data_IF_936962787811
#
_entry.id   IF_936962787811
#
_cell.length_a   1.000
_cell.length_b   1.000
_cell.length_c   1.000
_cell.angle_alpha   90.00
_cell.angle_beta   90.00
_cell.angle_gamma   90.00
#
_symmetry.space_group_name_H-M   'P 1'
#
loop_
_entity.id
_entity.type
_entity.pdbx_description
1 polymer ?
#
# COMPACT_ATOMS: atom_id res chain seq x y z
N UNK A 1 17.14 -12.53 11.75
CA UNK A 1 16.75 -11.54 11.01
C UNK A 1 15.15 -11.27 10.61
N UNK A 2 14.59 -10.22 11.60
CA UNK A 2 13.56 -10.23 11.58
C UNK A 2 12.69 -9.04 9.85
N UNK A 3 11.50 -9.19 10.12
CA UNK A 3 10.54 -8.17 8.89
C UNK A 3 10.77 -6.90 9.66
N UNK A 4 11.00 -6.08 8.56
CA UNK A 4 10.92 -4.19 8.86
C UNK A 4 9.41 -3.78 8.46
N UNK A 5 8.94 -3.23 9.18
CA UNK A 5 7.54 -2.58 8.62
C UNK A 5 8.23 -0.90 8.98
N UNK A 6 8.43 -0.20 8.03
CA UNK A 6 9.27 1.15 7.96
C UNK A 6 8.98 1.76 6.60
N UNK A 7 8.34 2.64 6.55
CA UNK A 7 7.81 3.06 5.12
C UNK A 7 9.24 3.81 4.54
N UNK A 8 9.57 2.98 3.42
CA UNK A 8 10.97 4.17 2.68
C UNK A 8 10.61 3.83 1.37
N UNK A 9 11.40 4.71 0.46
CA UNK A 9 11.59 4.50 -0.82
C UNK A 9 12.99 3.81 -1.26
N UNK A 10 12.72 2.79 -1.41
CA UNK A 10 14.22 1.57 -1.77
C UNK A 10 14.08 1.15 -3.35
N UNK A 11 15.37 2.27 -3.86
CA UNK A 11 15.52 1.83 -5.24
C UNK A 11 15.73 0.32 -5.55
N UNK A 12 15.10 -0.14 -6.60
CA UNK A 12 16.40 -1.30 -6.66
C UNK A 12 15.94 -2.89 -6.15
N UNK A 13 15.20 -2.61 -4.58
CA UNK A 13 14.49 -3.35 -4.09
C UNK A 13 14.96 -5.01 -4.61
N UNK A 14 15.53 -5.83 -3.27
CA UNK A 14 15.73 -7.23 -3.90
C UNK A 14 14.64 -8.16 -3.37
N UNK A 15 14.33 -9.27 -4.17
CA UNK A 15 13.28 -10.35 -4.31
C UNK A 15 14.20 -11.10 -3.09
N UNK A 16 13.27 -11.52 -1.97
CA UNK A 16 13.41 -12.32 -0.79
C UNK A 16 14.41 -11.49 0.05
N UNK A 17 14.01 -10.23 0.75
CA UNK A 17 14.07 -9.50 1.36
C UNK A 17 13.57 -9.13 2.46
N UNK A 18 13.57 -9.18 3.44
CA UNK A 18 12.34 -8.89 4.89
C UNK A 18 12.63 -7.54 5.09
N UNK A 19 13.51 -6.33 4.64
CA UNK A 19 13.60 -4.85 4.72
C UNK A 19 12.46 -4.00 4.28
N UNK A 20 11.75 -2.99 5.03
CA UNK A 20 10.66 -2.88 4.70
C UNK A 20 10.74 -2.09 3.22
N UNK A 21 9.55 -1.56 2.47
CA UNK A 21 9.20 -0.75 1.30
C UNK A 21 8.12 0.49 1.44
N UNK A 22 7.56 0.59 0.34
CA UNK A 22 6.91 1.70 0.40
C UNK A 22 5.50 1.79 1.83
N UNK A 23 5.16 0.97 2.27
CA UNK A 23 3.80 0.73 3.28
C UNK A 23 3.88 -0.54 3.95
N UNK A 24 2.99 -0.18 5.56
CA UNK A 24 3.87 -1.20 6.24
C UNK A 24 1.92 -1.82 6.81
N UNK A 25 1.50 -2.24 7.35
CA UNK A 25 0.20 -2.62 8.06
C UNK A 25 0.54 -3.99 9.01
N UNK A 26 0.38 -3.35 9.93
CA UNK A 26 1.16 -4.80 10.95
C UNK A 26 -0.02 -5.39 11.84
N UNK A 27 -0.24 -6.71 10.74
CA UNK A 27 -1.07 -7.61 11.17
C UNK A 27 -0.60 -8.90 10.37
N UNK A 28 -0.62 -10.18 11.43
CA UNK A 28 -0.13 -11.23 11.20
C UNK A 28 -1.24 -11.98 11.53
N UNK A 29 -1.71 -13.27 10.18
CA UNK A 29 -2.95 -14.32 10.63
C UNK A 29 -1.59 -15.47 10.71
N UNK A 30 -1.97 -16.26 11.60
CA UNK A 30 -1.56 -17.96 11.74
C UNK A 30 -2.57 -18.51 11.50
N UNK A 31 -2.21 -19.68 10.75
CA UNK A 31 -3.64 -20.63 10.05
C UNK A 31 -3.33 -21.69 10.19
N UNK A 32 -4.10 -22.60 10.48
CA UNK A 32 -4.10 -24.60 10.52
C UNK A 32 -5.34 -24.49 10.38
N UNK A 33 -5.41 -26.43 9.79
CA UNK A 33 -6.78 -27.00 9.74
C UNK A 33 -7.73 -27.17 10.81
N UNK A 34 -8.87 -25.95 10.56
CA UNK A 34 -9.90 -25.55 11.68
C UNK A 34 -9.64 -25.27 12.25
N UNK A 35 -8.84 -23.53 12.42
CA UNK A 35 -8.35 -22.49 13.14
C UNK A 35 -7.51 -21.54 12.47
N UNK A 36 -7.77 -20.46 12.12
CA UNK A 36 -7.39 -18.81 11.75
C UNK A 36 -7.38 -18.08 13.18
N UNK A 37 -6.37 -17.87 13.30
CA UNK A 37 -5.60 -16.51 13.93
C UNK A 37 -5.35 -15.28 13.66
N UNK A 38 -5.69 -14.10 14.43
CA UNK A 38 -4.81 -13.05 13.52
C UNK A 38 -4.31 -12.06 14.82
N UNK A 39 -3.24 -11.38 14.59
CA UNK A 39 -3.01 -10.62 15.74
C UNK A 39 -2.73 -8.72 14.47
N UNK A 40 -3.43 -7.84 15.31
CA UNK A 40 -3.02 -6.67 15.06
C UNK A 40 -2.38 -5.73 16.07
N UNK A 41 -1.21 -4.89 15.50
CA UNK A 41 -0.10 -4.53 16.53
C UNK A 41 -0.46 -3.23 15.77
N UNK A 42 -1.52 -2.22 16.89
CA UNK A 42 -1.71 -0.68 16.40
C UNK A 42 -1.24 -0.13 16.72
N UNK A 43 0.63 -0.31 16.10
CA UNK A 43 1.50 1.13 16.22
C UNK A 43 2.10 1.57 15.12
N UNK A 44 2.63 2.77 14.65
CA UNK A 44 2.51 3.78 13.53
C UNK A 44 4.39 3.95 13.75
N UNK A 45 4.99 3.45 14.81
CA UNK A 45 6.53 3.65 14.95
C UNK A 45 6.70 2.82 13.97
N UNK A 46 7.92 2.66 13.60
CA UNK A 46 9.06 1.53 13.21
C UNK A 46 8.82 0.22 13.86
N UNK A 47 8.79 -0.91 13.44
CA UNK A 47 8.13 -2.24 13.69
C UNK A 47 9.08 -3.24 13.34
N UNK A 48 9.70 -3.94 14.29
CA UNK A 48 10.39 -5.14 13.59
C UNK A 48 9.59 -6.53 14.29
N UNK A 49 9.54 -6.83 13.33
CA UNK A 49 8.67 -8.29 13.48
C UNK A 49 9.48 -9.93 13.49
N UNK A 50 10.26 -10.50 14.70
CA UNK A 50 11.00 -11.67 14.45
C UNK A 50 9.86 -12.60 14.67
N UNK A 51 10.26 -13.89 13.67
CA UNK A 51 9.00 -15.32 13.41
C UNK A 51 10.26 -16.41 13.59
N UNK A 52 9.75 -17.13 14.81
CA UNK A 52 10.78 -18.08 15.35
C UNK A 52 9.46 -19.31 14.99
N UNK A 53 9.82 -20.32 13.87
CA UNK A 53 9.02 -21.90 13.99
C UNK A 53 9.68 -22.86 15.06
N UNK A 54 9.25 -23.40 15.58
CA UNK A 54 9.62 -24.61 16.15
C UNK A 54 9.31 -26.30 15.66
N UNK A 55 10.33 -26.87 15.15
CA UNK A 55 9.67 -27.76 14.17
C UNK A 55 8.67 -29.07 14.99
N UNK A 56 7.69 -29.32 14.28
CA UNK A 56 6.53 -30.32 14.61
C UNK A 56 7.69 -31.81 15.47
N UNK A 57 7.48 -31.87 16.68
CA UNK A 57 7.61 -32.61 17.79
C UNK A 57 6.22 -33.83 17.50
N UNK A 58 6.51 -35.02 17.58
CA UNK A 58 5.90 -35.96 17.62
C UNK A 58 5.82 -36.59 19.18
N UNK A 59 5.00 -36.54 19.96
CA UNK A 59 4.80 -37.07 21.06
C UNK A 59 3.24 -38.31 21.10
N UNK A 60 4.27 -39.13 21.66
CA UNK A 60 3.33 -40.25 21.96
C UNK A 60 2.79 -40.35 23.11
N UNK A 61 0.75 -39.94 23.12
CA UNK A 61 0.52 -40.02 24.40
C UNK A 61 0.28 -41.35 24.68
N UNK A 62 0.69 -41.77 25.41
CA UNK A 62 0.37 -43.06 26.40
C UNK A 62 -0.97 -42.98 27.08
N UNK A 63 -2.20 -42.95 26.60
CA UNK A 63 -3.64 -43.06 27.38
C UNK A 63 -3.24 -44.60 27.99
N UNK A 64 -2.97 -44.94 29.06
CA UNK A 64 -3.72 -45.89 30.19
C UNK A 64 -5.05 -46.19 29.89
N UNK A 65 -5.51 -47.74 28.64
CA UNK A 65 -6.46 -47.71 28.71
C UNK A 65 -6.94 -48.61 27.09
N UNK A 66 -8.04 -49.10 26.43
CA UNK A 66 -8.49 -49.81 25.26
C UNK A 66 -8.02 -49.10 24.11
N UNK A 67 -7.64 -47.65 24.29
CA UNK A 67 -8.07 -46.32 23.35
C UNK A 67 -6.44 -46.21 22.62
N UNK A 68 -6.29 -46.30 21.41
CA UNK A 68 -5.31 -46.54 20.27
C UNK A 68 -4.00 -45.27 21.34
N UNK A 69 -3.29 -45.01 20.90
CA UNK A 69 -2.35 -44.29 21.68
C UNK A 69 -2.21 -43.41 19.97
N UNK A 70 -2.82 -41.81 20.13
CA UNK A 70 -3.05 -40.42 19.00
C UNK A 70 -1.41 -40.26 19.32
N UNK A 71 -0.69 -40.07 18.24
CA UNK A 71 0.08 -38.86 17.68
C UNK A 71 -0.25 -37.75 17.73
N UNK A 72 0.03 -36.60 18.78
CA UNK A 72 -0.13 -35.50 18.65
C UNK A 72 1.02 -34.66 18.28
N UNK A 73 0.70 -33.92 16.64
CA UNK A 73 1.95 -33.08 16.32
C UNK A 73 1.89 -31.77 16.81
N UNK A 74 2.40 -30.95 17.67
CA UNK A 74 2.91 -29.66 18.19
C UNK A 74 3.70 -28.80 17.13
N UNK A 75 2.95 -28.34 16.40
CA UNK A 75 3.87 -26.99 15.45
C UNK A 75 3.82 -25.89 16.41
N UNK A 76 5.06 -25.02 16.88
CA UNK A 76 4.84 -23.93 17.43
C UNK A 76 5.55 -22.53 16.79
N UNK A 77 4.80 -21.65 17.12
CA UNK A 77 5.40 -20.23 16.16
C UNK A 77 4.96 -19.20 17.02
N UNK A 78 6.60 -18.85 17.96
CA UNK A 78 6.70 -17.65 18.40
C UNK A 78 6.51 -16.36 17.54
N UNK A 79 6.19 -15.49 18.13
CA UNK A 79 6.16 -13.98 17.36
C UNK A 79 6.75 -13.04 18.32
N UNK A 80 7.49 -12.03 17.57
CA UNK A 80 8.12 -11.06 18.92
C UNK A 80 8.11 -9.65 18.17
N UNK A 81 7.72 -8.79 18.58
CA UNK A 81 7.10 -7.56 18.04
C UNK A 81 7.99 -6.60 18.73
N UNK A 82 8.86 -5.40 18.29
CA UNK A 82 9.60 -4.64 18.80
C UNK A 82 9.41 -3.62 17.91
N UNK A 83 8.39 -2.58 18.60
CA UNK A 83 8.88 -1.23 17.69
C UNK A 83 9.49 -0.23 18.30
N UNK A 84 10.56 0.17 17.53
CA UNK A 84 11.86 0.58 17.74
C UNK A 84 11.96 2.44 16.76
N UNK A 85 12.59 3.29 17.51
CA UNK A 85 12.68 5.02 16.58
C UNK A 85 12.62 5.72 17.71
N UNK A 86 13.93 6.22 18.01
CA UNK A 86 14.59 7.40 19.13
C UNK A 86 13.34 8.64 19.45
N UNK A 87 13.23 8.34 21.30
CA UNK A 87 12.46 7.92 21.96
C UNK A 87 11.38 7.88 22.00
N UNK A 88 10.61 6.61 22.50
CA UNK A 88 9.51 6.19 23.39
C UNK A 88 8.15 7.13 22.69
N UNK A 89 7.67 6.43 22.15
CA UNK A 89 6.37 6.94 21.09
C UNK A 89 5.45 5.75 20.90
N UNK A 90 4.15 5.57 21.44
CA UNK A 90 3.32 4.96 21.70
C UNK A 90 2.80 3.81 22.63
N UNK A 91 1.99 3.16 22.63
CA UNK A 91 1.45 2.50 23.51
C UNK A 91 1.45 0.84 22.70
N UNK A 92 2.02 -0.11 24.31
CA UNK A 92 1.36 -1.82 23.72
C UNK A 92 -0.28 -1.59 23.52
N UNK A 93 -0.26 -1.73 21.93
CA UNK A 93 -2.26 -1.70 21.88
C UNK A 93 -2.10 -2.86 20.74
N UNK A 94 -2.64 -4.01 20.94
CA UNK A 94 -3.05 -5.42 20.19
C UNK A 94 -4.28 -6.15 20.44
N UNK A 95 -4.95 -6.01 19.24
CA UNK A 95 -5.66 -6.95 19.01
C UNK A 95 -5.65 -8.45 18.57
N UNK A 96 -6.63 -9.40 19.49
CA UNK A 96 -6.35 -10.58 18.90
C UNK A 96 -7.73 -11.33 18.26
N UNK A 97 -7.68 -11.39 17.49
CA UNK A 97 -8.32 -11.96 16.45
C UNK A 97 -8.59 -13.36 16.26
N UNK A 98 -10.24 -14.22 17.03
CA UNK A 98 -9.85 -15.34 17.76
C UNK A 98 -10.36 -16.13 16.64
N UNK A 99 -11.18 -15.73 15.39
CA UNK A 99 -11.64 -16.89 14.33
C UNK A 99 -12.66 -16.75 14.60
N UNK A 100 -13.09 -18.75 14.56
CA UNK A 100 -12.39 -19.84 14.18
C UNK A 100 -11.74 -19.66 12.33
N UNK A 101 -12.31 -19.10 11.39
CA UNK A 101 -12.17 -19.29 10.31
C UNK A 101 -11.40 -18.25 10.01
N UNK A 102 -11.02 -18.05 8.37
CA UNK A 102 -10.61 -17.46 8.03
C UNK A 102 -11.23 -15.97 7.52
N UNK A 103 -12.25 -16.07 7.41
CA UNK A 103 -13.89 -15.06 7.27
C UNK A 103 -14.22 -14.42 8.29
N UNK A 104 -14.09 -15.01 9.69
CA UNK A 104 -14.17 -14.63 10.90
C UNK A 104 -13.00 -13.73 10.82
N UNK A 105 -11.75 -13.88 10.66
CA UNK A 105 -10.71 -13.26 10.98
C UNK A 105 -10.56 -12.05 10.03
N UNK A 106 -10.75 -12.06 8.89
CA UNK A 106 -11.09 -10.78 8.11
C UNK A 106 -12.36 -9.90 8.52
N UNK A 107 -13.36 -10.79 9.25
CA UNK A 107 -15.10 -9.17 9.49
C UNK A 107 -13.85 -9.44 10.61
N UNK A 108 -13.51 -9.82 12.02
CA UNK A 108 -12.94 -9.26 13.16
C UNK A 108 -11.80 -7.83 12.58
N UNK A 109 -10.73 -7.99 11.50
CA UNK A 109 -10.18 -6.84 11.26
C UNK A 109 -10.69 -5.65 10.70
N UNK A 110 -11.80 -5.99 10.30
CA UNK A 110 -12.37 -5.20 9.20
C UNK A 110 -13.45 -4.44 10.03
N UNK A 111 -14.04 -4.70 11.07
CA UNK A 111 -14.68 -3.97 11.80
C UNK A 111 -13.80 -2.93 12.33
N UNK A 112 -12.21 -2.99 13.00
CA UNK A 112 -11.59 -2.46 13.57
C UNK A 112 -11.11 -1.45 12.64
N UNK A 113 -10.77 -1.52 11.37
CA UNK A 113 -9.77 -0.47 10.44
C UNK A 113 -10.47 -0.08 9.43
N UNK A 114 -12.43 -0.92 9.15
CA UNK A 114 -12.63 -0.53 7.70
C UNK A 114 -12.89 -1.32 6.63
N UNK A 115 -13.46 -1.49 6.05
CA UNK A 115 -13.67 -2.17 4.75
C UNK A 115 -12.67 -1.17 3.12
N UNK A 116 -12.94 -2.06 2.45
CA UNK A 116 -12.19 -1.63 0.84
C UNK A 116 -13.60 -0.66 0.45
N UNK A 117 -13.41 0.24 0.49
CA UNK A 117 -14.15 1.35 -0.22
C UNK A 117 -14.60 0.76 -2.12
N UNK A 118 -15.78 1.05 -1.89
CA UNK A 118 -16.32 0.57 -3.39
C UNK A 118 -15.30 1.38 -4.31
N UNK A 119 -15.03 0.79 -5.14
CA UNK A 119 -14.06 1.33 -6.02
C UNK A 119 -15.03 1.70 -7.71
N UNK A 120 -14.65 3.35 -7.75
CA UNK A 120 -15.15 3.28 -9.10
C UNK A 120 -15.35 2.32 -10.44
N UNK A 121 -16.18 2.18 -11.04
CA UNK A 121 -15.89 0.56 -12.07
C UNK A 121 -14.58 1.25 -13.42
N UNK A 122 -14.69 1.77 -13.46
CA UNK A 122 -13.39 2.85 -14.99
C UNK A 122 -12.06 1.76 -13.72
N UNK A 123 -12.10 2.31 -12.48
CA UNK A 123 -10.51 2.01 -11.58
C UNK A 123 -10.06 0.65 -11.85
N UNK A 124 -11.23 -0.74 -12.16
CA UNK A 124 -10.75 -1.81 -12.35
C UNK A 124 -10.60 -1.99 -13.84
N UNK A 125 -10.42 -1.58 -14.84
CA UNK A 125 -9.97 -1.61 -16.09
C UNK A 125 -8.72 -1.60 -16.27
N UNK A 126 -8.16 -1.14 -17.12
CA UNK A 126 -6.80 -1.52 -17.61
C UNK A 126 -6.30 0.41 -17.60
N UNK A 127 -5.27 0.32 -16.33
CA UNK A 127 -4.62 1.67 -16.85
C UNK A 127 -3.15 1.36 -17.24
N UNK A 128 -3.41 2.52 -18.29
CA UNK A 128 -1.66 3.05 -18.89
C UNK A 128 -0.93 3.77 -18.51
N UNK A 129 0.03 3.68 -18.00
CA UNK A 129 1.29 4.61 -17.78
C UNK A 129 2.47 4.47 -18.01
N UNK A 130 3.46 5.36 -17.90
CA UNK A 130 4.65 5.54 -18.07
C UNK A 130 5.24 6.41 -17.06
N UNK A 131 6.39 6.68 -16.87
CA UNK A 131 7.00 8.17 -16.71
C UNK A 131 8.01 8.64 -17.90
N UNK A 132 7.42 9.49 -18.70
CA UNK A 132 6.21 10.33 -18.54
C UNK A 132 5.75 9.98 -20.44
N UNK A 133 4.17 10.46 -20.52
CA UNK A 133 3.89 10.93 -21.68
C UNK A 133 4.56 12.47 -21.80
N UNK A 134 5.07 12.92 -22.89
CA UNK A 134 6.01 14.04 -23.30
C UNK A 134 4.91 15.19 -23.47
N UNK A 135 4.01 14.79 -23.71
CA UNK A 135 3.21 16.28 -23.91
C UNK A 135 1.41 15.80 -24.35
N UNK A 136 0.82 16.53 -24.74
CA UNK A 136 -1.05 16.14 -25.41
C UNK A 136 -1.21 15.42 -26.68
N UNK A 137 -0.13 15.93 -27.23
CA UNK A 137 0.39 14.70 -28.71
C UNK A 137 0.02 13.32 -28.40
N UNK A 138 1.65 13.37 -27.75
CA UNK A 138 1.81 11.60 -27.16
C UNK A 138 0.39 10.94 -26.53
N UNK A 139 0.15 11.89 -25.40
CA UNK A 139 -0.93 11.26 -24.95
C UNK A 139 -2.67 11.16 -25.94
N UNK A 140 -2.42 11.84 -27.23
CA UNK A 140 -3.80 11.88 -28.09
C UNK A 140 -3.30 10.33 -29.21
N UNK A 141 -2.08 10.40 -29.18
CA UNK A 141 -1.83 9.01 -30.15
C UNK A 141 -1.36 7.78 -29.99
N UNK A 142 -1.30 8.10 -28.36
CA UNK A 142 -1.69 6.10 -27.54
C UNK A 142 -2.97 6.00 -27.43
N UNK A 143 -3.90 7.16 -27.13
CA UNK A 143 -5.51 6.83 -26.91
C UNK A 143 -6.04 6.07 -27.94
N UNK A 144 -5.52 7.29 -29.29
CA UNK A 144 -5.50 6.84 -30.92
C UNK A 144 -5.46 4.63 -31.13
N UNK A 145 -3.61 4.76 -30.48
CA UNK A 145 -3.52 3.55 -30.42
C UNK A 145 -4.50 2.44 -30.08
N UNK A 146 -4.77 2.36 -28.86
CA UNK A 146 -5.35 1.89 -28.26
C UNK A 146 -6.98 1.48 -29.22
N UNK A 147 -7.51 2.40 -29.55
CA UNK A 147 -8.72 2.14 -30.63
C UNK A 147 -7.76 1.82 -32.36
N UNK A 148 -6.98 1.56 -32.49
CA UNK A 148 -6.26 1.18 -33.93
C UNK A 148 -6.32 0.06 -33.62
N UNK A 149 -6.13 -0.41 -32.62
CA UNK A 149 -5.19 -1.83 -32.05
C UNK A 149 -6.42 -3.11 -31.49
N UNK A 150 -7.51 -2.59 -31.49
CA UNK A 150 -8.81 -2.74 -30.48
C UNK A 150 -8.52 -3.57 -29.37
N UNK A 151 -7.62 -2.50 -28.42
CA UNK A 151 -6.83 -2.79 -27.53
C UNK A 151 -8.08 -2.02 -26.14
N UNK A 152 -8.79 -2.36 -25.11
CA UNK A 152 -9.21 -2.13 -24.35
C UNK A 152 -8.48 -1.18 -23.18
N UNK A 153 -8.53 0.08 -22.91
CA UNK A 153 -8.24 0.65 -21.65
C UNK A 153 -9.71 1.54 -20.98
N UNK A 154 -9.17 2.15 -19.82
CA UNK A 154 -10.13 3.04 -19.08
C UNK A 154 -9.41 4.24 -18.72
N UNK A 155 -7.99 4.28 -18.35
CA UNK A 155 -7.70 5.27 -17.86
C UNK A 155 -5.96 5.75 -18.12
N UNK A 156 -5.79 6.63 -18.62
CA UNK A 156 -4.69 6.89 -19.19
C UNK A 156 -3.54 7.85 -17.51
N UNK A 157 -2.77 7.85 -17.82
CA UNK A 157 -1.77 8.36 -15.93
C UNK A 157 -0.61 9.57 -17.04
N UNK A 158 -0.74 10.27 -16.18
CA UNK A 158 0.56 11.30 -16.21
C UNK A 158 1.15 11.54 -14.87
N UNK A 159 2.57 11.47 -14.93
CA UNK A 159 3.78 11.09 -13.95
C UNK A 159 4.10 12.92 -14.12
N UNK A 160 5.41 13.00 -13.16
CA UNK A 160 5.90 14.46 -12.71
C UNK A 160 6.14 15.47 -13.79
N UNK A 161 6.38 14.82 -14.77
CA UNK A 161 6.59 15.81 -16.14
C UNK A 161 5.84 16.30 -16.52
N UNK A 162 4.04 16.31 -16.20
CA UNK A 162 3.27 17.00 -16.69
C UNK A 162 2.80 18.51 -16.06
N UNK A 163 3.94 18.29 -15.00
CA UNK A 163 3.57 19.62 -13.90
C UNK A 163 4.67 20.91 -14.54
N UNK A 164 4.44 22.29 -14.19
CA UNK A 164 5.03 23.55 -14.32
C UNK A 164 6.89 23.28 -13.29
N UNK A 165 7.71 22.44 -13.64
CA UNK A 165 9.00 22.15 -13.10
C UNK A 165 8.55 21.86 -11.77
N UNK A 166 7.81 20.84 -11.84
CA UNK A 166 7.68 19.72 -10.46
C UNK A 166 7.04 20.68 -9.63
N UNK A 167 6.21 21.25 -9.88
CA UNK A 167 4.78 22.14 -8.88
C UNK A 167 3.67 21.37 -9.43
N UNK A 168 3.37 20.66 -7.86
CA UNK A 168 2.13 20.38 -8.36
C UNK A 168 0.54 21.05 -8.44
N UNK A 169 -0.50 20.97 -8.97
CA UNK A 169 -1.46 21.28 -9.30
C UNK A 169 -1.02 22.51 -10.52
N UNK A 170 -0.47 22.69 -11.22
CA UNK A 170 0.11 23.47 -12.11
C UNK A 170 0.37 22.36 -13.58
N UNK A 171 0.41 23.20 -14.65
CA UNK A 171 0.49 22.53 -15.57
C UNK A 171 1.78 23.17 -16.77
N UNK A 172 2.65 21.63 -17.60
CA UNK A 172 3.98 22.63 -18.13
C UNK A 172 3.18 23.24 -19.57
N UNK A 173 2.90 24.37 -19.43
CA UNK A 173 2.69 25.35 -20.18
C UNK A 173 2.78 25.07 -22.06
N UNK A 174 3.92 24.50 -21.93
CA UNK A 174 4.43 24.05 -23.76
C UNK A 174 4.12 22.84 -23.87
N UNK A 175 3.92 21.79 -22.94
CA UNK A 175 3.82 20.45 -23.07
C UNK A 175 2.17 19.72 -23.04
N UNK A 176 1.83 20.79 -22.32
CA UNK A 176 0.15 20.73 -22.15
C UNK A 176 -0.45 21.54 -21.57
N UNK A 177 -0.77 22.92 -22.98
CA UNK A 177 -1.43 23.49 -23.47
C UNK A 177 -2.75 23.90 -22.90
N UNK A 178 -3.56 22.99 -23.03
CA UNK A 178 -4.95 22.70 -23.44
C UNK A 178 -4.89 21.52 -22.25
N UNK A 179 -4.68 21.56 -21.37
CA UNK A 179 -5.04 19.79 -20.72
C UNK A 179 -6.69 19.80 -20.13
N UNK A 180 -7.78 20.98 -20.40
CA UNK A 180 -9.01 20.21 -20.32
C UNK A 180 -9.34 19.78 -21.76
N UNK A 181 -9.11 20.51 -22.81
CA UNK A 181 -8.88 19.43 -23.89
C UNK A 181 -8.70 18.24 -24.05
N UNK A 182 -7.70 18.07 -23.53
CA UNK A 182 -6.78 16.84 -23.69
C UNK A 182 -7.92 15.67 -22.88
N UNK A 183 -8.41 16.19 -21.70
CA UNK A 183 -9.26 15.70 -20.65
C UNK A 183 -10.97 15.15 -21.54
N UNK A 184 -11.40 15.98 -22.12
CA UNK A 184 -12.50 16.16 -22.99
C UNK A 184 -12.35 15.08 -23.95
N UNK A 185 -10.94 15.00 -24.94
CA UNK A 185 -10.90 14.00 -25.71
C UNK A 185 -11.05 12.70 -24.63
N UNK A 186 -10.40 12.20 -24.09
CA UNK A 186 -10.37 11.08 -23.31
C UNK A 186 -11.41 10.72 -22.77
N UNK A 187 -12.29 11.75 -21.99
CA UNK A 187 -14.00 11.93 -21.47
C UNK A 187 -15.00 11.33 -22.83
N UNK A 188 -14.47 11.82 -24.05
CA UNK A 188 -15.30 11.47 -24.88
C UNK A 188 -15.70 10.38 -25.54
N UNK A 189 -14.25 8.92 -24.98
CA UNK A 189 -14.66 8.01 -24.99
C UNK A 189 -14.62 6.75 -23.61
N UNK A 190 -15.20 7.86 -22.81
CA UNK A 190 -15.93 7.03 -21.53
C UNK A 190 -14.27 7.03 -20.83
N UNK A 191 -13.07 7.20 -20.90
CA UNK A 191 -12.05 7.42 -20.68
C UNK A 191 -11.57 8.10 -19.46
N UNK A 192 -10.70 8.15 -18.36
CA UNK A 192 -10.28 8.69 -17.49
C UNK A 192 -8.68 9.28 -17.40
N UNK A 193 -8.74 10.44 -17.15
CA UNK A 193 -7.11 10.95 -16.69
C UNK A 193 -6.88 11.18 -15.00
N UNK A 194 -5.44 10.33 -14.68
CA UNK A 194 -5.16 10.83 -12.84
C UNK A 194 -3.55 11.73 -13.70
N UNK A 195 -3.51 11.91 -13.07
CA UNK A 195 -2.11 13.37 -12.44
C UNK A 195 -1.42 12.98 -11.67
N UNK A 196 -0.40 12.77 -11.24
CA UNK A 196 0.43 12.26 -10.01
C UNK A 196 0.43 13.69 -9.25
N UNK A 197 0.57 13.57 -8.05
CA UNK A 197 0.74 14.62 -6.69
C UNK A 197 1.03 13.86 -5.69
N UNK A 198 2.58 14.62 -5.46
CA UNK A 198 3.19 13.99 -4.13
C UNK A 198 3.24 15.17 -3.37
N UNK A 199 3.55 14.56 -1.88
CA UNK A 199 3.88 15.29 -0.35
C UNK A 199 4.06 16.55 -0.71
N UNK A 200 5.19 16.35 -1.25
CA UNK A 200 6.98 17.51 -1.43
C UNK A 200 6.02 18.79 -2.44
N UNK A 201 6.18 19.75 -1.42
CA UNK A 201 5.81 21.35 -2.18
C UNK A 201 7.07 21.72 -2.30
N UNK A 202 7.32 22.34 -3.73
CA UNK A 202 8.80 22.91 -4.37
C UNK A 202 8.80 24.25 -3.30
N UNK A 203 9.71 24.48 -2.99
CA UNK A 203 10.44 25.70 -2.31
C UNK A 203 10.51 26.92 -3.53
N UNK A 204 9.56 28.06 -3.38
CA UNK A 204 9.37 28.46 -4.82
C UNK A 204 8.04 30.05 -4.05
N UNK A 205 8.68 31.00 -4.00
CA UNK A 205 8.42 32.01 -3.41
C UNK A 205 6.49 32.63 -5.02
N UNK A 206 7.41 32.50 -6.41
CA UNK A 206 6.18 32.67 -7.08
C UNK A 206 5.11 31.56 -7.05
N UNK A 207 5.01 30.29 -6.41
CA UNK A 207 4.09 29.33 -6.58
C UNK A 207 3.31 29.44 -5.00
N UNK A 208 1.92 29.79 -5.32
CA UNK A 208 1.06 29.88 -4.70
C UNK A 208 0.67 29.18 -3.84
N UNK A 209 0.53 27.72 -4.06
CA UNK A 209 0.22 26.58 -2.99
C UNK A 209 1.46 26.59 -1.77
N UNK A 210 2.81 26.49 -2.54
CA UNK A 210 3.91 27.25 -1.23
C UNK A 210 3.53 28.21 -0.28
N UNK A 211 3.13 29.59 -0.65
CA UNK A 211 2.86 30.50 -0.21
C UNK A 211 2.31 30.35 0.92
N UNK A 212 1.01 29.95 0.44
CA UNK A 212 -0.19 29.61 1.54
C UNK A 212 0.11 28.65 2.06
N UNK A 213 0.51 27.37 2.36
CA UNK A 213 1.01 26.40 2.69
C UNK A 213 1.80 26.78 4.00
N UNK A 214 2.69 27.80 3.73
CA UNK A 214 3.75 28.51 4.51
C UNK A 214 3.40 29.06 5.48
N UNK A 215 2.36 30.28 4.88
CA UNK A 215 1.73 31.37 6.00
C UNK A 215 0.72 30.93 6.73
N UNK A 216 -0.05 29.40 6.45
CA UNK A 216 -0.61 29.03 7.44
C UNK A 216 -0.29 27.54 8.34
N UNK A 217 1.43 28.14 8.01
CA UNK A 217 2.22 26.65 9.26
C UNK A 217 2.16 25.57 8.74
N UNK A 218 1.07 25.02 7.61
CA UNK A 218 1.07 23.43 7.29
C UNK A 218 2.58 22.29 7.31
N UNK A 219 3.61 23.42 7.29
CA UNK A 219 4.49 22.13 6.80
C UNK A 219 4.89 21.38 7.98
N UNK A 220 5.57 20.48 7.74
CA UNK A 220 6.18 19.33 8.92
C UNK A 220 7.45 20.73 9.21
N UNK A 221 7.53 20.71 10.71
CA UNK A 221 8.91 21.08 11.29
C UNK A 221 10.07 20.66 11.99
N UNK A 222 11.04 20.75 11.78
CA UNK A 222 12.42 20.29 12.71
C UNK A 222 11.86 20.22 13.92
N UNK A 223 12.19 19.27 14.75
CA UNK A 223 11.82 19.30 16.16
C UNK A 223 13.48 20.02 16.82
#
# INVERSE_FOLDING_TARGET
>A
DAYRLYNLDVYGYKIYDKMGIYGSVPYLLAHKLGRTLGIFWLNASETLVEINTEPAVKYTVTQMGPVAAKQKVRCRTDVHWMSEGVSESGIIDVFLLMGPTPSDVFKQYSYLTGTQAMPPLFSLGYHQCRWNYEDEQDVKAVDAGFDEHDIPYDVMWLDIEHTEGKRYFTWDKKRFPNPRGMQELLRSKNRKLVVISDPHIKIDPDYSVYVKAKEQGFFVKNH
#
